data_IF_906933474208
#
_entry.id   IF_906933474208
#
_cell.length_a   1.000
_cell.length_b   1.000
_cell.length_c   1.000
_cell.angle_alpha   90.00
_cell.angle_beta   90.00
_cell.angle_gamma   90.00
#
_symmetry.space_group_name_H-M   'P 1'
#
loop_
_entity.id
_entity.type
_entity.pdbx_description
1 polymer ?
#
# COMPACT_ATOMS: atom_id res chain seq x y z
N UNK A 1 8.27 8.16 17.34
CA UNK A 1 9.93 7.68 16.79
C UNK A 1 10.50 9.28 17.29
N UNK A 2 11.77 9.32 18.64
CA UNK A 2 12.46 10.61 18.77
C UNK A 2 12.76 10.55 17.37
N UNK A 3 13.79 12.03 17.11
CA UNK A 3 14.63 12.60 16.40
C UNK A 3 16.15 11.48 16.20
N UNK A 4 16.48 11.18 15.08
CA UNK A 4 17.74 10.44 15.19
C UNK A 4 19.08 11.80 14.98
N UNK A 5 18.56 12.72 14.12
CA UNK A 5 19.71 13.51 13.91
C UNK A 5 20.23 14.63 15.01
N UNK A 6 21.71 14.32 14.91
CA UNK A 6 22.59 14.70 16.34
C UNK A 6 23.64 15.97 16.03
N UNK A 7 24.07 16.79 16.37
CA UNK A 7 25.39 17.42 16.16
C UNK A 7 26.25 16.89 17.08
N UNK A 8 27.04 15.96 16.82
CA UNK A 8 27.84 15.10 17.66
C UNK A 8 29.02 16.02 18.93
N UNK A 9 28.92 16.24 19.92
CA UNK A 9 29.83 16.87 20.72
C UNK A 9 31.39 16.90 20.77
N UNK A 10 31.33 15.46 20.62
CA UNK A 10 32.86 14.72 20.28
C UNK A 10 33.34 14.84 18.78
N UNK A 11 33.05 15.12 17.77
CA UNK A 11 33.33 15.16 16.34
C UNK A 11 32.82 16.81 15.74
N UNK A 12 31.79 17.24 16.52
CA UNK A 12 31.13 18.24 15.77
C UNK A 12 30.17 18.32 14.38
N UNK A 13 30.18 17.11 14.02
CA UNK A 13 29.77 16.72 12.43
C UNK A 13 28.14 15.99 12.90
N UNK A 14 27.10 16.86 11.91
CA UNK A 14 26.31 16.74 11.68
C UNK A 14 25.97 14.88 11.57
N UNK A 15 25.56 14.18 12.00
CA UNK A 15 25.22 12.68 12.47
C UNK A 15 24.18 12.33 12.80
N UNK A 16 23.86 10.94 12.60
CA UNK A 16 23.28 10.33 13.08
C UNK A 16 23.26 9.71 14.39
N UNK A 17 21.98 9.45 15.61
CA UNK A 17 22.32 8.92 16.89
C UNK A 17 22.09 7.06 16.33
N UNK A 18 23.40 5.98 16.63
CA UNK A 18 23.01 4.99 16.77
C UNK A 18 22.22 4.13 17.88
N UNK A 19 21.32 3.96 18.00
CA UNK A 19 21.01 2.52 19.54
C UNK A 19 21.38 1.10 19.48
N UNK A 20 21.97 1.22 19.95
CA UNK A 20 22.55 -0.83 19.97
C UNK A 20 21.73 -1.27 21.26
N UNK A 21 21.01 -2.38 21.24
CA UNK A 21 20.46 -2.80 22.24
C UNK A 21 22.01 -3.87 22.47
N UNK A 22 21.98 -3.78 24.37
CA UNK A 22 22.18 -4.61 24.76
C UNK A 22 21.90 -5.99 25.78
N UNK A 23 22.24 -6.94 25.34
CA UNK A 23 21.41 -8.45 25.97
C UNK A 23 22.17 -8.91 26.83
N UNK A 24 21.56 -9.61 27.90
CA UNK A 24 22.24 -10.65 28.84
C UNK A 24 21.82 -11.99 28.53
N UNK A 25 22.49 -12.48 27.62
CA UNK A 25 21.72 -13.94 27.13
C UNK A 25 20.67 -13.08 25.99
N UNK A 26 19.52 -14.11 26.32
CA UNK A 26 18.40 -13.51 25.56
C UNK A 26 17.62 -12.19 25.97
N UNK A 27 18.03 -11.81 27.09
CA UNK A 27 16.85 -10.52 27.32
C UNK A 27 17.53 -9.28 27.27
N UNK A 28 17.44 -8.34 26.80
CA UNK A 28 17.62 -6.85 26.58
C UNK A 28 17.58 -6.43 27.93
N UNK A 29 19.04 -5.93 28.29
CA UNK A 29 19.21 -5.36 28.88
C UNK A 29 19.32 -3.85 29.00
N UNK A 30 19.66 -2.98 27.76
CA UNK A 30 19.66 -1.97 27.71
C UNK A 30 19.63 -1.69 26.46
N UNK A 31 19.77 -0.07 25.92
CA UNK A 31 20.80 0.34 24.97
C UNK A 31 22.13 1.20 24.90
N UNK A 32 22.93 1.30 24.06
CA UNK A 32 24.11 2.14 24.03
C UNK A 32 23.16 3.18 22.79
N UNK A 33 24.01 4.62 23.33
CA UNK A 33 23.48 5.60 22.68
C UNK A 33 25.01 5.92 21.69
N UNK A 34 25.47 5.85 20.95
CA UNK A 34 26.63 6.07 20.02
C UNK A 34 26.38 7.13 18.75
N UNK A 35 27.36 8.16 18.59
CA UNK A 35 27.94 8.82 17.31
C UNK A 35 28.16 8.07 16.56
N UNK A 36 26.94 8.09 15.49
CA UNK A 36 27.33 6.90 13.90
C UNK A 36 28.71 7.68 13.25
N UNK A 37 29.09 8.72 13.25
CA UNK A 37 30.54 8.97 12.52
C UNK A 37 31.46 8.81 13.00
N UNK A 38 31.49 9.26 14.73
CA UNK A 38 32.78 8.64 15.38
C UNK A 38 33.09 7.94 16.44
N UNK A 39 31.82 6.75 17.09
CA UNK A 39 31.62 5.87 17.75
C UNK A 39 31.61 6.57 19.02
N UNK A 40 31.58 7.50 19.16
CA UNK A 40 31.48 8.37 20.84
C UNK A 40 30.05 8.03 21.47
N UNK A 41 29.89 7.49 22.61
CA UNK A 41 29.17 6.46 23.70
C UNK A 41 28.64 7.73 24.53
N UNK A 42 27.27 8.01 24.68
CA UNK A 42 26.46 9.03 25.43
C UNK A 42 25.63 7.90 26.47
N UNK A 43 26.25 8.52 27.55
CA UNK A 43 25.86 8.26 29.21
C UNK A 43 24.15 8.33 29.25
N UNK A 44 23.39 8.78 28.49
CA UNK A 44 22.20 9.11 28.69
C UNK A 44 21.43 9.85 27.70
N UNK A 45 20.09 9.12 26.94
CA UNK A 45 19.46 10.41 25.84
C UNK A 45 19.59 12.05 26.48
N UNK A 46 19.54 12.52 27.22
CA UNK A 46 19.41 13.88 27.79
C UNK A 46 20.62 14.46 27.50
N UNK A 47 21.68 13.64 27.52
CA UNK A 47 23.10 14.19 27.28
C UNK A 47 23.16 14.30 25.40
N UNK A 48 22.27 13.26 24.60
CA UNK A 48 22.13 14.11 23.45
C UNK A 48 21.86 14.75 22.59
N UNK A 49 23.19 15.70 21.93
CA UNK A 49 22.28 16.86 21.63
C UNK A 49 21.81 16.60 20.13
N UNK A 50 20.49 16.48 20.34
CA UNK A 50 19.58 16.46 19.73
C UNK A 50 19.36 17.88 18.22
N UNK A 51 19.45 17.70 16.92
CA UNK A 51 18.88 19.02 16.53
C UNK A 51 17.53 18.80 16.09
N UNK A 52 17.23 20.52 16.51
CA UNK A 52 15.72 20.69 16.05
C UNK A 52 15.18 19.93 15.53
N UNK A 53 14.12 19.34 14.68
CA UNK A 53 13.43 19.37 13.65
C UNK A 53 13.38 20.59 13.14
N UNK A 54 13.80 20.90 11.53
CA UNK A 54 13.14 22.05 11.15
C UNK A 54 11.61 22.21 10.72
N UNK A 55 11.05 23.42 10.81
CA UNK A 55 9.75 23.25 10.05
C UNK A 55 9.90 22.69 9.08
N UNK A 56 8.99 21.47 8.14
CA UNK A 56 9.45 21.11 6.74
C UNK A 56 9.00 22.23 5.70
N UNK A 57 9.98 22.38 5.62
CA UNK A 57 9.32 23.96 4.42
C UNK A 57 7.66 23.15 2.99
N UNK A 58 6.74 23.87 3.26
CA UNK A 58 5.34 23.48 2.68
C UNK A 58 5.73 23.72 0.92
N UNK A 59 6.21 23.22 0.79
CA UNK A 59 6.41 23.16 -1.00
C UNK A 59 5.41 22.93 -1.92
N UNK A 60 4.28 21.71 -0.84
CA UNK A 60 3.18 21.38 -2.16
C UNK A 60 2.24 22.40 -0.75
N UNK A 61 0.97 22.50 -1.60
CA UNK A 61 -0.09 23.49 -1.00
C UNK A 61 -1.47 22.71 -1.24
N UNK A 62 -2.62 22.19 -0.60
CA UNK A 62 -4.04 22.04 -1.19
C UNK A 62 -4.32 22.70 -3.14
N UNK A 63 -3.39 23.97 -3.00
CA UNK A 63 -3.97 24.84 -4.11
C UNK A 63 -3.35 24.09 -5.30
N UNK A 64 -2.38 22.89 -5.09
CA UNK A 64 -1.20 22.69 -5.86
C UNK A 64 -1.49 21.26 -6.67
N UNK A 65 -2.81 20.78 -5.93
CA UNK A 65 -3.57 19.96 -6.06
C UNK A 65 -4.54 19.70 -7.22
N UNK A 66 -3.91 18.95 -8.40
CA UNK A 66 -5.01 18.87 -9.71
C UNK A 66 -6.23 18.36 -9.02
N UNK A 67 -7.21 18.61 -9.88
CA UNK A 67 -8.38 18.13 -9.76
C UNK A 67 -8.79 16.67 -9.75
N UNK A 68 -9.51 15.86 -9.30
CA UNK A 68 -9.46 14.66 -9.46
C UNK A 68 -10.49 14.19 -10.71
N UNK A 69 -9.97 13.37 -11.58
CA UNK A 69 -10.51 13.03 -12.76
C UNK A 69 -10.88 11.50 -12.60
N UNK A 70 -12.69 11.57 -12.31
CA UNK A 70 -13.24 10.03 -12.34
C UNK A 70 -13.25 9.76 -13.80
N UNK A 71 -12.53 8.87 -14.61
CA UNK A 71 -12.29 8.51 -15.99
C UNK A 71 -13.37 7.15 -15.99
N UNK A 72 -13.72 6.11 -15.10
CA UNK A 72 -14.48 5.20 -14.83
C UNK A 72 -16.00 4.97 -14.94
N UNK A 73 -16.54 4.90 -15.53
CA UNK A 73 -18.32 4.99 -14.91
C UNK A 73 -18.32 3.35 -14.82
N UNK A 74 -19.29 2.97 -13.86
CA UNK A 74 -19.81 2.06 -12.65
C UNK A 74 -20.28 1.14 -14.30
N UNK A 75 -20.79 1.18 -15.53
CA UNK A 75 -21.61 0.44 -16.47
C UNK A 75 -20.80 0.15 -17.12
N UNK A 76 -19.31 0.55 -17.70
CA UNK A 76 -18.61 0.21 -18.65
C UNK A 76 -18.51 -1.33 -18.88
N UNK A 77 -18.58 -2.30 -17.54
CA UNK A 77 -18.70 -3.87 -17.48
C UNK A 77 -20.41 -4.32 -17.89
N UNK A 78 -21.41 -3.59 -18.18
CA UNK A 78 -22.93 -3.95 -18.02
C UNK A 78 -23.30 -4.70 -19.13
N UNK A 79 -22.05 -5.02 -20.44
CA UNK A 79 -22.33 -5.34 -21.67
C UNK A 79 -21.92 -6.70 -21.75
N UNK A 80 -21.10 -7.29 -20.89
CA UNK A 80 -19.94 -7.97 -20.99
C UNK A 80 -20.87 -9.60 -20.96
N UNK A 81 -20.13 -10.10 -21.50
CA UNK A 81 -20.93 -11.63 -22.07
C UNK A 81 -21.11 -12.43 -20.25
N UNK A 82 -20.46 -12.45 -19.27
CA UNK A 82 -20.76 -12.85 -18.13
C UNK A 82 -22.20 -12.47 -17.32
N UNK A 83 -22.69 -10.97 -18.09
CA UNK A 83 -23.64 -10.30 -17.87
C UNK A 83 -24.90 -10.94 -18.28
N UNK A 84 -25.19 -11.91 -19.56
CA UNK A 84 -25.93 -11.97 -20.54
C UNK A 84 -26.55 -13.13 -20.19
N UNK A 85 -27.49 -12.76 -20.89
CA UNK A 85 -28.76 -13.94 -19.93
C UNK A 85 -28.14 -15.86 -20.90
N UNK A 86 -27.80 -15.20 -21.93
CA UNK A 86 -26.98 -16.72 -22.24
C UNK A 86 -25.94 -16.91 -22.37
N UNK A 87 -25.44 -16.57 -21.48
CA UNK A 87 -23.96 -17.27 -21.09
C UNK A 87 -24.25 -18.41 -19.83
N UNK A 88 -23.24 -19.50 -20.26
CA UNK A 88 -23.39 -20.29 -19.57
C UNK A 88 -21.74 -20.41 -18.72
N UNK A 89 -21.72 -20.48 -17.76
CA UNK A 89 -20.69 -21.01 -16.68
C UNK A 89 -20.73 -23.04 -16.93
N UNK A 90 -19.64 -23.19 -17.71
CA UNK A 90 -19.54 -24.13 -17.42
C UNK A 90 -17.65 -24.68 -16.53
N UNK A 91 -17.38 -25.64 -15.91
CA UNK A 91 -16.36 -25.69 -15.03
C UNK A 91 -15.21 -26.14 -16.33
N UNK A 92 -15.51 -26.13 -17.79
CA UNK A 92 -14.39 -26.20 -18.93
C UNK A 92 -14.62 -25.49 -19.51
N UNK A 93 -15.86 -24.56 -19.73
CA UNK A 93 -16.02 -23.76 -21.17
C UNK A 93 -16.93 -22.87 -20.65
N UNK A 94 -16.66 -21.57 -21.05
CA UNK A 94 -17.31 -20.59 -20.96
C UNK A 94 -18.01 -20.32 -22.62
N UNK A 95 -19.69 -20.94 -22.38
CA UNK A 95 -20.26 -20.94 -23.96
C UNK A 95 -21.69 -20.22 -23.86
N UNK A 96 -21.73 -19.53 -25.45
CA UNK A 96 -23.00 -18.93 -25.72
C UNK A 96 -23.93 -19.75 -26.10
N UNK A 97 -25.38 -19.46 -25.74
CA UNK A 97 -26.29 -20.28 -25.72
C UNK A 97 -26.68 -20.13 -27.53
N UNK A 98 -26.77 -18.41 -27.44
CA UNK A 98 -27.72 -18.16 -28.49
C UNK A 98 -26.62 -18.05 -30.06
N UNK A 99 -25.53 -18.46 -29.97
CA UNK A 99 -24.29 -17.93 -30.80
C UNK A 99 -23.72 -19.95 -30.64
N UNK A 100 -23.98 -20.25 -30.11
CA UNK A 100 -23.49 -21.43 -29.99
C UNK A 100 -22.16 -21.94 -30.32
N UNK A 101 -21.01 -21.24 -29.60
CA UNK A 101 -19.76 -21.56 -29.63
C UNK A 101 -19.27 -21.03 -28.27
N UNK A 102 -17.88 -20.96 -28.01
CA UNK A 102 -17.15 -20.67 -26.89
C UNK A 102 -16.54 -19.23 -26.90
N UNK A 103 -17.03 -18.03 -25.39
CA UNK A 103 -16.91 -16.80 -25.54
C UNK A 103 -16.01 -17.02 -23.91
N UNK A 104 -15.25 -15.44 -24.03
CA UNK A 104 -15.23 -15.12 -22.84
C UNK A 104 -15.87 -14.33 -22.34
N UNK A 105 -15.82 -14.25 -20.77
CA UNK A 105 -16.96 -13.51 -19.64
C UNK A 105 -16.25 -11.68 -20.27
N UNK A 106 -15.25 -11.65 -20.71
CA UNK A 106 -15.20 -9.88 -20.93
C UNK A 106 -15.61 -9.40 -22.51
N UNK A 107 -16.06 -10.73 -23.36
CA UNK A 107 -16.37 -10.43 -24.85
C UNK A 107 -17.61 -9.88 -24.69
N UNK A 108 -17.47 -8.88 -25.90
CA UNK A 108 -18.97 -8.12 -25.78
C UNK A 108 -19.56 -8.46 -27.31
N UNK A 109 -21.25 -8.25 -27.38
CA UNK A 109 -21.52 -9.06 -28.19
C UNK A 109 -23.40 -8.01 -28.44
N UNK A 110 -23.34 -7.55 -30.19
CA UNK A 110 -24.55 -7.18 -30.04
C UNK A 110 -26.01 -7.18 -29.70
N UNK A 111 -25.88 -8.60 -29.68
CA UNK A 111 -27.26 -9.21 -28.86
C UNK A 111 -27.00 -9.52 -27.55
N UNK A 112 -26.50 -8.69 -26.75
CA UNK A 112 -26.38 -8.74 -25.04
C UNK A 112 -28.04 -8.40 -25.27
N UNK A 113 -28.24 -9.38 -23.88
CA UNK A 113 -29.71 -9.42 -23.30
C UNK A 113 -29.06 -9.52 -21.72
N UNK A 114 -29.44 -8.65 -20.64
CA UNK A 114 -29.23 -8.70 -19.54
C UNK A 114 -29.70 -10.12 -18.80
N UNK A 115 -28.64 -10.72 -17.84
CA UNK A 115 -29.51 -11.54 -17.19
C UNK A 115 -30.17 -11.33 -16.08
N UNK A 116 -31.45 -11.97 -16.10
CA UNK A 116 -32.41 -11.21 -15.14
C UNK A 116 -31.79 -12.13 -13.54
N UNK A 117 -31.58 -11.78 -12.47
CA UNK A 117 -30.88 -11.63 -10.73
C UNK A 117 -31.48 -12.82 -10.90
N UNK A 118 -30.27 -13.99 -10.42
CA UNK A 118 -31.12 -15.35 -10.21
C UNK A 118 -30.16 -15.49 -9.06
N UNK A 119 -30.79 -15.69 -8.11
CA UNK A 119 -30.34 -16.16 -6.69
C UNK A 119 -28.78 -16.96 -6.70
N UNK A 120 -27.72 -16.35 -6.11
CA UNK A 120 -26.78 -17.59 -5.79
C UNK A 120 -26.24 -18.15 -4.88
N UNK A 121 -27.19 -18.82 -5.07
CA UNK A 121 -27.13 -20.09 -4.08
C UNK A 121 -26.11 -21.32 -4.79
N UNK A 122 -24.62 -20.75 -4.83
CA UNK A 122 -23.48 -21.48 -5.25
C UNK A 122 -23.41 -22.64 -4.49
N UNK A 123 -23.38 -23.97 -4.12
CA UNK A 123 -23.21 -25.03 -3.74
C UNK A 123 -22.24 -24.96 -2.57
N UNK A 124 -22.70 -24.99 -1.23
CA UNK A 124 -21.16 -24.82 -0.23
C UNK A 124 -20.77 -25.89 -0.02
N UNK A 125 -19.54 -25.59 -0.04
CA UNK A 125 -18.18 -26.90 0.24
C UNK A 125 -18.59 -26.39 1.49
#
# INVERSE_FOLDING_TARGET
MGGVEIICRNCGADTLLKREAVYDGFNKVGEKLTCSGCGHEYPSESDVPFKAKATDPQIFTDADRSKEIEIFDDGEAEHLCRYCANYIINPFTQFCSLHKKEVQATDTCDQFEQAKEQDDTGPSI
#
